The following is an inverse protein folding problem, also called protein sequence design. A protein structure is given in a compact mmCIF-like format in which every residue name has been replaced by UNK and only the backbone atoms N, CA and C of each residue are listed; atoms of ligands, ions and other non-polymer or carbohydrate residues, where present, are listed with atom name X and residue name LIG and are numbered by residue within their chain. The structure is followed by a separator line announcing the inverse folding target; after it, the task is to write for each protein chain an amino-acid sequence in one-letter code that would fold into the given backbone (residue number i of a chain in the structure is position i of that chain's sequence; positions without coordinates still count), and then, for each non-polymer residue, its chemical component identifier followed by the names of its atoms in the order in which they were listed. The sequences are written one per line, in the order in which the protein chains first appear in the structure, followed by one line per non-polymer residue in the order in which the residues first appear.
data_IF_913265653887
#
_entry.id   IF_913265653887
#
_cell.length_a   1.000
_cell.length_b   1.000
_cell.length_c   1.000
_cell.angle_alpha   90.00
_cell.angle_beta   90.00
_cell.angle_gamma   90.00
#
_symmetry.space_group_name_H-M   'P 1'
#
loop_
_entity.id
_entity.type
_entity.pdbx_description
1 polymer ?
#
# COMPACT_ATOMS: atom_id res chain seq x y z
N UNK A 1 -3.54 21.37 7.58
CA UNK A 1 -2.01 21.06 7.67
C UNK A 1 -1.51 20.83 5.93
N UNK A 2 -0.07 20.72 5.77
CA UNK A 2 0.13 20.31 4.45
C UNK A 2 -0.28 19.23 4.10
N UNK A 3 -0.43 18.71 3.02
CA UNK A 3 -1.09 17.62 2.32
C UNK A 3 -0.77 17.30 0.83
N UNK A 4 0.05 16.08 1.20
CA UNK A 4 0.91 15.59 -0.24
C UNK A 4 -0.43 14.91 -1.26
N UNK A 5 -0.23 14.75 -2.34
CA UNK A 5 -0.99 14.01 -3.09
C UNK A 5 -0.13 13.42 -4.01
N UNK A 6 0.03 11.74 -3.46
CA UNK A 6 0.82 11.26 -4.51
C UNK A 6 0.68 9.86 -5.06
N UNK A 7 1.25 9.98 -6.08
CA UNK A 7 0.91 8.75 -7.14
C UNK A 7 2.09 7.62 -6.84
N UNK A 8 1.77 6.26 -6.32
CA UNK A 8 2.85 5.36 -6.13
C UNK A 8 1.73 4.26 -7.30
N UNK A 9 3.55 3.96 -8.21
CA UNK A 9 3.27 2.82 -9.11
C UNK A 9 3.79 1.77 -9.41
N UNK A 10 3.57 0.48 -9.62
CA UNK A 10 4.84 -0.35 -9.91
C UNK A 10 5.34 -0.56 -11.25
N UNK A 11 7.14 -0.38 -10.83
CA UNK A 11 7.69 -0.29 -11.95
C UNK A 11 7.79 -1.27 -13.28
N UNK A 12 7.09 -0.93 -14.63
CA UNK A 12 7.72 -1.90 -15.47
C UNK A 12 6.55 -2.97 -15.77
N UNK A 13 5.11 -2.16 -15.00
CA UNK A 13 4.07 -3.24 -15.19
C UNK A 13 2.89 -2.84 -15.99
N UNK A 14 2.38 -4.04 -16.90
CA UNK A 14 1.13 -3.43 -17.63
C UNK A 14 0.70 -4.42 -17.70
N UNK A 15 -1.10 -4.47 -17.62
CA UNK A 15 -1.86 -3.06 -17.18
C UNK A 15 -1.19 -2.20 -15.97
N UNK A 16 -0.88 -1.27 -15.72
CA UNK A 16 -0.28 -0.26 -14.73
C UNK A 16 -1.07 -0.71 -13.46
N UNK A 17 -0.26 -1.02 -12.39
CA UNK A 17 -0.70 -1.37 -11.19
C UNK A 17 -0.18 -0.22 -10.20
N UNK A 18 -1.05 0.68 -9.24
CA UNK A 18 -1.04 1.98 -8.88
C UNK A 18 -1.94 2.20 -7.93
N UNK A 19 -1.88 3.05 -7.37
CA UNK A 19 -2.53 3.77 -5.99
C UNK A 19 -2.02 5.73 -5.71
N UNK A 20 -3.31 6.73 -5.64
CA UNK A 20 -3.21 7.73 -5.72
C UNK A 20 -3.44 8.24 -3.99
N UNK A 21 -2.54 8.73 -3.24
CA UNK A 21 -2.91 8.60 -1.92
C UNK A 21 -2.81 10.37 -1.72
N UNK A 22 -3.40 10.33 -0.30
CA UNK A 22 -2.95 11.99 0.23
C UNK A 22 -2.30 10.87 1.91
N UNK A 23 -1.20 12.03 2.22
CA UNK A 23 0.16 11.63 3.10
C UNK A 23 0.14 13.16 3.56
N UNK A 24 0.24 13.58 4.79
CA UNK A 24 0.30 14.34 5.44
C UNK A 24 1.84 14.82 5.55
N UNK A 25 1.84 16.47 5.37
CA UNK A 25 3.10 16.21 5.73
C UNK A 25 4.73 16.06 6.68
N UNK A 26 4.29 15.94 7.44
CA UNK A 26 4.70 15.32 8.76
C UNK A 26 4.42 13.59 9.08
N UNK A 27 4.74 13.06 7.62
CA UNK A 27 4.55 11.60 7.35
C UNK A 27 5.87 11.26 7.75
N UNK A 28 6.25 10.33 8.48
CA UNK A 28 7.48 10.13 8.43
C UNK A 28 7.77 8.90 7.42
N UNK A 29 9.30 8.13 7.05
CA UNK A 29 9.16 7.91 5.97
C UNK A 29 8.80 6.06 6.54
N UNK A 30 9.11 6.17 7.88
CA UNK A 30 8.39 4.37 8.41
C UNK A 30 7.27 4.84 8.12
N UNK A 31 5.96 6.04 8.46
CA UNK A 31 4.76 5.73 8.06
C UNK A 31 4.73 5.07 7.15
N UNK A 32 5.20 6.57 5.78
CA UNK A 32 4.97 6.14 4.66
C UNK A 32 5.18 4.29 4.21
N UNK A 33 6.45 3.79 4.95
CA UNK A 33 6.56 2.36 4.19
C UNK A 33 5.29 1.73 4.78
N UNK A 34 4.74 1.46 6.01
CA UNK A 34 3.57 0.87 6.04
C UNK A 34 1.87 1.59 5.63
N UNK A 35 1.98 2.74 4.87
CA UNK A 35 0.94 3.04 4.27
C UNK A 35 1.15 1.86 2.83
N UNK A 36 2.42 2.29 1.80
CA UNK A 36 2.47 1.33 0.99
C UNK A 36 2.54 -0.17 1.29
N UNK A 37 2.42 -0.60 2.60
CA UNK A 37 2.10 -2.20 2.93
C UNK A 37 0.58 -1.96 2.60
N UNK A 38 0.05 -1.15 3.47
CA UNK A 38 -1.50 -1.71 3.27
C UNK A 38 -1.75 -1.42 1.58
N UNK A 39 -1.62 -0.34 0.99
CA UNK A 39 -2.18 0.25 -0.56
C UNK A 39 -1.93 -0.79 -1.36
N UNK A 40 -0.68 -0.89 -1.18
CA UNK A 40 0.08 -2.72 -2.19
C UNK A 40 -0.82 -4.01 -1.66
N UNK A 41 -1.23 -4.22 -0.17
CA UNK A 41 -2.01 -5.36 -0.05
C UNK A 41 -0.56 -6.42 0.48
N UNK A 42 -0.23 -5.70 0.90
CA UNK A 42 1.49 -6.26 1.89
C UNK A 42 1.75 -6.53 3.33
N UNK A 43 2.30 -7.44 3.60
CA UNK A 43 2.31 -7.89 5.09
C UNK A 43 3.63 -7.42 5.52
N UNK A 44 4.45 -6.43 5.02
CA UNK A 44 6.04 -5.82 5.59
C UNK A 44 6.73 -7.64 5.92
N UNK A 45 6.91 -8.56 5.10
CA UNK A 45 7.65 -9.75 5.11
C UNK A 45 9.01 -9.67 4.42
N UNK A 46 9.25 -8.73 4.33
CA UNK A 46 10.88 -8.22 3.16
C UNK A 46 11.49 -7.26 3.35
N UNK A 47 12.90 -6.80 3.43
CA UNK A 47 13.26 -5.45 3.14
C UNK A 47 12.89 -4.61 2.50
N UNK A 48 12.75 -3.35 2.53
CA UNK A 48 12.61 -2.20 1.59
C UNK A 48 13.42 -1.45 2.08
N UNK A 49 13.42 -0.54 0.76
CA UNK A 49 14.18 0.98 0.82
C UNK A 49 13.41 2.29 -0.19
N UNK A 50 13.58 3.40 0.22
CA UNK A 50 13.42 4.57 -0.34
C UNK A 50 14.78 5.02 -1.08
N UNK A 51 14.75 5.44 -2.22
CA UNK A 51 15.61 6.31 -3.16
C UNK A 51 15.18 7.90 -3.54
N UNK A 52 15.61 9.02 -2.11
CA UNK A 52 15.25 10.10 -2.44
C UNK A 52 16.53 10.85 -2.78
N UNK A 53 16.42 11.29 -3.39
CA UNK A 53 17.59 12.49 -4.01
C UNK A 53 18.96 11.94 -3.75
N UNK A 54 19.49 10.58 -4.37
CA UNK A 54 20.42 9.92 -4.53
C UNK A 54 21.04 9.52 -2.87
N UNK A 55 19.97 9.34 -2.00
CA UNK A 55 20.04 8.87 -0.79
C UNK A 55 19.01 7.47 -0.24
N UNK A 56 19.61 6.61 0.07
CA UNK A 56 18.70 5.09 0.28
C UNK A 56 18.45 5.60 1.97
N UNK A 57 16.92 5.48 2.66
CA UNK A 57 16.33 5.63 3.60
C UNK A 57 15.50 4.50 4.08
N UNK A 58 15.54 3.68 4.93
CA UNK A 58 14.91 2.72 5.38
C UNK A 58 14.74 2.49 7.15
N UNK A 59 14.01 1.31 7.60
CA UNK A 59 13.57 0.74 9.08
C UNK A 59 15.09 -0.29 8.55
N UNK A 60 16.06 0.14 9.38
CA UNK A 60 17.51 -1.07 9.81
C UNK A 60 16.57 -2.21 10.79
N UNK A 61 17.21 -3.23 9.91
CA UNK A 61 16.64 -4.98 10.74
C UNK A 61 17.97 -5.07 10.91
N UNK A 62 18.00 -6.30 12.27
CA UNK A 62 19.29 -6.61 12.52
C UNK A 62 19.42 -8.18 11.75
N UNK A 63 21.04 -7.86 10.80
CA UNK A 63 21.50 -8.19 10.11
C UNK A 63 20.53 -7.89 8.76
N UNK A 64 20.14 -6.88 8.65
CA UNK A 64 19.65 -6.21 7.60
C UNK A 64 20.74 -5.16 6.92
N UNK A 65 19.82 -4.32 6.17
CA UNK A 65 20.70 -3.46 5.26
C UNK A 65 20.23 -2.17 6.37
N UNK A 66 21.25 -1.69 6.91
CA UNK A 66 21.70 -0.64 8.00
C UNK A 66 21.28 1.07 7.16
N UNK A 67 20.39 1.75 7.85
CA UNK A 67 20.56 2.94 7.55
C UNK A 67 21.02 4.34 8.41
N UNK A 68 21.42 5.28 8.05
CA UNK A 68 22.39 6.12 8.89
C UNK A 68 20.99 7.08 9.81
N UNK A 69 19.74 7.24 8.93
CA UNK A 69 18.86 8.18 9.69
C UNK A 69 18.14 7.69 10.29
N UNK A 70 17.59 7.86 11.26
CA UNK A 70 16.38 7.10 11.69
C UNK A 70 14.62 7.61 10.87
N UNK A 71 14.31 6.30 10.13
CA UNK A 71 13.26 7.01 9.34
C UNK A 71 11.89 7.24 10.03
N UNK A 72 11.89 7.07 11.33
CA UNK A 72 10.48 7.40 12.40
C UNK A 72 10.56 8.94 12.59
N UNK A 73 11.73 9.72 12.03
CA UNK A 73 12.10 11.49 12.33
C UNK A 73 11.98 11.84 11.29
N UNK A 74 12.65 11.22 10.19
CA UNK A 74 12.54 11.70 8.81
C UNK A 74 11.47 12.06 7.87
N UNK A 75 10.60 12.96 7.97
CA UNK A 75 9.50 13.50 7.01
C UNK A 75 9.63 13.96 5.61
N UNK A 76 8.26 13.72 5.00
CA UNK A 76 7.93 14.01 3.73
C UNK A 76 8.24 15.48 3.58
N UNK A 77 8.20 15.99 4.33
CA UNK A 77 8.36 17.54 4.19
C UNK A 77 9.80 18.09 4.36
N UNK A 78 10.61 16.99 5.07
CA UNK A 78 11.88 17.69 4.92
C UNK A 78 13.23 17.50 3.89
N UNK A 79 12.70 16.65 2.78
CA UNK A 79 12.75 17.02 1.11
C UNK A 79 12.15 18.12 0.13
N UNK A 80 11.42 18.72 0.78
CA UNK A 80 11.13 20.07 0.30
C UNK A 80 10.44 19.74 -1.42
N UNK A 81 9.65 18.73 -1.42
CA UNK A 81 9.45 18.42 -3.03
C UNK A 81 8.24 19.22 -3.64
N UNK A 82 8.54 19.40 -5.02
CA UNK A 82 7.69 20.19 -5.32
C UNK A 82 6.82 19.05 -6.33
N UNK A 83 5.86 19.63 -6.95
CA UNK A 83 4.55 19.15 -7.74
C UNK A 83 5.66 18.73 -9.11
N UNK A 84 5.32 17.46 -9.52
CA UNK A 84 6.08 16.66 -10.41
C UNK A 84 7.51 15.98 -9.96
N UNK A 85 7.96 16.50 -9.15
CA UNK A 85 8.88 15.59 -7.99
C UNK A 85 9.01 14.07 -7.84
N UNK A 86 10.10 13.34 -7.77
CA UNK A 86 9.82 11.79 -7.89
C UNK A 86 10.68 11.07 -7.37
N UNK A 87 10.54 10.14 -6.74
CA UNK A 87 11.38 9.10 -5.69
C UNK A 87 10.73 7.64 -5.94
N UNK A 88 12.14 6.82 -5.30
CA UNK A 88 11.53 5.44 -5.83
C UNK A 88 11.72 5.05 -4.45
N UNK A 89 10.38 3.15 -4.37
CA UNK A 89 10.70 2.89 -3.46
C UNK A 89 10.51 1.43 -3.66
N UNK A 90 11.52 0.42 -3.28
CA UNK A 90 12.12 -1.35 -3.52
C UNK A 90 11.53 -1.54 -2.23
N UNK A 91 10.93 -2.61 -2.37
CA UNK A 91 9.71 -3.58 -1.58
C UNK A 91 10.57 -5.08 -2.09
N UNK A 92 10.77 -5.95 -0.85
CA UNK A 92 11.58 -7.35 -1.34
C UNK A 92 12.42 -7.36 -2.15
N UNK A 93 13.66 -7.29 -1.68
CA UNK A 93 14.92 -7.12 -2.58
C UNK A 93 15.44 -8.28 -3.46
N UNK A 94 15.06 -9.69 -3.51
CA UNK A 94 14.32 -10.72 -4.30
C UNK A 94 13.85 -11.15 -5.46
N UNK A 95 12.57 -10.53 -5.24
CA UNK A 95 11.79 -10.00 -6.39
C UNK A 95 11.54 -8.86 -7.00
N UNK A 96 12.54 -7.83 -6.68
CA UNK A 96 13.09 -6.24 -7.26
C UNK A 96 11.21 -5.59 -7.05
N UNK A 97 10.49 -5.20 -6.40
CA UNK A 97 9.07 -4.61 -6.36
C UNK A 97 9.52 -3.18 -6.43
N UNK A 98 9.86 -2.54 -7.38
CA UNK A 98 10.29 -1.04 -7.46
C UNK A 98 9.23 -0.40 -7.96
N UNK A 99 8.97 0.62 -7.34
CA UNK A 99 7.82 1.98 -7.50
C UNK A 99 8.24 2.64 -7.90
N UNK A 100 7.64 3.23 -8.54
CA UNK A 100 7.88 5.12 -8.97
C UNK A 100 6.45 5.94 -8.34
N UNK A 101 7.44 6.44 -7.32
CA UNK A 101 6.87 7.68 -6.71
C UNK A 101 6.39 8.89 -7.43
N UNK A 102 5.16 9.40 -7.59
CA UNK A 102 5.15 11.41 -8.20
C UNK A 102 4.28 12.09 -7.26
N UNK A 103 5.00 13.54 -6.73
CA UNK A 103 4.12 13.53 -5.92
C UNK A 103 3.28 14.76 -7.48
N UNK A 104 2.01 14.79 -6.84
CA UNK A 104 1.24 15.05 -8.56
C UNK A 104 0.66 16.49 -8.24
N UNK A 105 -0.02 16.76 -6.38
CA UNK A 105 -0.35 18.08 -6.11
C UNK A 105 0.35 18.16 -4.47
N UNK A 106 0.36 19.14 -4.14
CA UNK A 106 0.04 19.42 -2.87
C UNK A 106 -0.44 20.97 -1.95
N UNK A 107 -1.26 20.38 -1.23
CA UNK A 107 -2.33 21.62 -0.75
C UNK A 107 -1.81 21.98 0.42
N UNK A 108 -1.86 23.62 0.87
CA UNK A 108 -1.42 24.40 1.77
C UNK A 108 -2.48 24.28 3.11
N UNK A 109 -2.41 24.46 3.97
CA UNK A 109 -3.53 24.58 5.00
C UNK A 109 -4.91 23.51 4.80
N UNK A 110 -4.69 22.44 4.35
CA UNK A 110 -5.94 21.52 4.05
C UNK A 110 -6.53 21.19 5.74
N UNK A 111 -7.39 21.01 5.74
CA UNK A 111 -8.02 20.21 6.44
C UNK A 111 -8.76 18.82 6.13
N UNK A 112 -8.23 18.26 4.62
CA UNK A 112 -8.70 16.62 4.33
C UNK A 112 -8.08 15.71 4.54
N UNK A 113 -8.67 14.68 4.78
CA UNK A 113 -8.18 13.62 6.09
C UNK A 113 -6.67 13.01 4.72
N UNK A 114 -5.70 12.40 5.93
CA UNK A 114 -4.84 11.77 5.71
C UNK A 114 -4.13 10.86 7.14
N UNK A 115 -3.63 9.70 6.26
CA UNK A 115 -3.69 8.91 5.11
C UNK A 115 -5.01 8.68 4.19
N UNK A 116 -4.79 8.83 3.16
CA UNK A 116 -6.25 8.40 2.14
C UNK A 116 -5.98 7.80 1.28
N UNK A 117 -6.60 7.04 0.27
CA UNK A 117 -6.43 6.27 -0.78
C UNK A 117 -7.37 6.90 -2.09
N UNK A 118 -7.09 7.90 -2.76
CA UNK A 118 -8.22 8.49 -3.31
C UNK A 118 -8.76 7.66 -4.52
N UNK A 119 -7.77 6.76 -5.04
CA UNK A 119 -8.15 5.96 -6.40
C UNK A 119 -7.10 5.12 -6.71
N UNK A 120 -7.04 3.89 -7.58
CA UNK A 120 -6.28 2.81 -7.65
C UNK A 120 -6.53 1.97 -8.51
N UNK A 121 -5.63 0.88 -9.39
CA UNK A 121 -6.28 -0.01 -10.40
C UNK A 121 -5.04 -1.15 -10.10
N UNK A 122 -5.49 -2.25 -10.53
CA UNK A 122 -4.53 -4.17 -10.10
C UNK A 122 -4.56 -4.20 -9.02
N UNK A 123 -3.94 -5.20 -8.57
CA UNK A 123 -3.02 -5.37 -7.20
C UNK A 123 -1.45 -6.39 -7.79
N UNK A 124 -0.67 -6.39 -7.30
CA UNK A 124 0.98 -6.52 -7.49
C UNK A 124 0.58 -8.02 -7.64
N UNK A 125 0.90 -8.49 -8.88
CA UNK A 125 0.88 -10.14 -8.91
C UNK A 125 -0.53 -10.53 -9.65
N UNK A 126 -1.44 -10.13 -9.52
CA UNK A 126 -2.93 -10.44 -10.06
C UNK A 126 -2.45 -9.77 -11.37
N UNK A 127 -3.25 -10.58 -12.13
CA UNK A 127 -3.41 -10.76 -13.93
C UNK A 127 -5.16 -10.09 -13.79
N UNK A 128 -5.78 -10.28 -15.00
CA UNK A 128 -7.20 -9.81 -15.44
C UNK A 128 -7.68 -11.02 -15.14
N UNK A 129 -7.21 -12.36 -15.64
CA UNK A 129 -7.55 -14.05 -15.18
C UNK A 129 -7.59 -14.11 -13.97
N UNK A 130 -6.89 -13.87 -13.11
CA UNK A 130 -7.00 -14.12 -11.89
C UNK A 130 -8.53 -13.57 -10.96
N UNK A 131 -8.36 -11.85 -11.47
CA UNK A 131 -9.67 -10.94 -11.18
C UNK A 131 -11.08 -11.69 -11.37
N UNK A 132 -11.18 -12.00 -13.03
CA UNK A 132 -12.11 -12.86 -13.30
C UNK A 132 -12.60 -14.51 -12.89
N UNK A 133 -11.05 -15.18 -12.28
CA UNK A 133 -11.93 -16.17 -11.69
C UNK A 133 -11.98 -16.46 -10.45
N UNK A 134 -11.63 -15.43 -9.58
CA UNK A 134 -12.02 -14.83 -8.56
C UNK A 134 -13.73 -14.20 -8.29
N UNK A 135 -13.86 -13.43 -9.13
CA UNK A 135 -14.92 -12.82 -9.37
C UNK A 135 -16.25 -14.14 -9.63
N UNK A 136 -15.63 -15.06 -10.62
CA UNK A 136 -16.50 -15.86 -10.81
C UNK A 136 -17.28 -17.09 -9.82
N UNK A 137 -16.16 -17.15 -9.31
CA UNK A 137 -15.79 -17.96 -7.80
C UNK A 137 -16.77 -17.21 -6.65
N UNK A 138 -16.93 -16.19 -6.62
CA UNK A 138 -17.66 -15.46 -5.49
C UNK A 138 -19.22 -14.95 -6.11
N UNK A 139 -19.30 -14.74 -7.34
CA UNK A 139 -20.48 -15.52 -8.05
C UNK A 139 -21.26 -16.68 -7.70
N UNK A 140 -20.54 -17.30 -7.80
CA UNK A 140 -21.06 -18.54 -7.51
C UNK A 140 -20.84 -19.01 -6.32
N UNK A 141 -20.36 -18.66 -5.04
CA UNK A 141 -20.98 -19.05 -4.18
C UNK A 141 -22.41 -18.14 -3.87
N UNK A 142 -22.46 -16.90 -4.28
CA UNK A 142 -23.90 -16.30 -3.40
C UNK A 142 -24.60 -17.00 -4.56
N UNK A 143 -24.43 -17.35 -5.74
CA UNK A 143 -25.69 -17.78 -6.28
C UNK A 143 -26.47 -19.46 -5.98
N UNK A 144 -25.39 -19.93 -5.48
CA UNK A 144 -25.88 -20.86 -4.72
C UNK A 144 -25.72 -21.10 -3.41
N UNK A 145 -25.64 -19.88 -3.09
CA UNK A 145 -26.32 -19.70 -1.43
C UNK A 145 -27.80 -20.03 -1.03
N UNK A 146 -28.21 -20.76 -0.29
CA UNK A 146 -29.43 -20.86 -0.07
C UNK A 146 -29.72 -20.57 1.78
N UNK A 147 -30.73 -21.02 1.94
CA UNK A 147 -31.47 -20.68 3.44
C UNK A 147 -30.41 -20.70 4.73
N UNK A 148 -29.40 -21.50 4.19
CA UNK A 148 -28.49 -22.27 5.41
C UNK A 148 -27.46 -21.62 5.32
N UNK A 149 -27.17 -21.27 4.16
CA UNK A 149 -25.36 -20.68 4.07
C UNK A 149 -25.45 -19.53 4.54
N UNK A 150 -24.67 -19.36 5.59
CA UNK A 150 -24.23 -18.34 6.17
C UNK A 150 -22.88 -17.39 5.81
N UNK A 151 -22.81 -16.12 6.44
CA UNK A 151 -22.02 -15.11 5.57
C UNK A 151 -20.49 -15.57 6.06
N UNK A 152 -20.45 -16.51 6.95
CA UNK A 152 -19.16 -16.91 7.21
C UNK A 152 -18.48 -18.04 5.98
N UNK A 153 -19.63 -18.58 5.40
CA UNK A 153 -19.25 -19.47 4.37
C UNK A 153 -18.93 -18.53 2.76
N UNK A 154 -19.56 -17.90 2.55
CA UNK A 154 -19.27 -16.57 1.53
C UNK A 154 -18.00 -15.93 2.19
N UNK A 155 -17.22 -15.61 3.10
CA UNK A 155 -16.85 -14.48 3.41
C UNK A 155 -14.67 -14.95 3.15
N UNK A 156 -14.34 -16.06 2.75
CA UNK A 156 -13.24 -16.63 1.97
C UNK A 156 -13.62 -16.10 0.40
N UNK A 157 -14.76 -16.14 -0.29
CA UNK A 157 -14.57 -15.88 -1.73
C UNK A 157 -14.67 -14.24 -2.05
N UNK A 158 -15.03 -13.24 -0.47
CA UNK A 158 -14.59 -12.24 -0.62
C UNK A 158 -13.27 -11.27 -0.50
N UNK A 159 -12.73 -12.66 0.34
CA UNK A 159 -11.41 -12.28 0.48
C UNK A 159 -10.26 -12.36 -0.49
N UNK A 160 -10.98 -13.80 -0.71
CA UNK A 160 -10.05 -14.11 -2.38
C UNK A 160 -10.18 -13.45 -3.27
N UNK A 161 -11.50 -12.65 -3.76
CA UNK A 161 -11.30 -11.63 -4.70
C UNK A 161 -10.67 -10.33 -4.24
N UNK A 162 -10.70 -9.52 -2.77
CA UNK A 162 -10.28 -8.45 -2.25
C UNK A 162 -8.51 -8.86 -2.92
N UNK A 163 -7.84 -10.23 -2.76
CA UNK A 163 -6.82 -10.21 -2.98
C UNK A 163 -5.70 -10.25 -4.26
N UNK A 164 -6.86 -9.89 -5.23
CA UNK A 164 -6.48 -9.84 -6.48
C UNK A 164 -7.07 -8.56 -7.12
N UNK A 165 -8.19 -7.94 -6.60
CA UNK A 165 -9.41 -7.13 -7.17
C UNK A 165 -8.67 -5.52 -5.88
N UNK A 166 -8.18 -4.63 -6.83
CA UNK A 166 -8.19 -3.03 -5.79
C UNK A 166 -9.58 -2.86 -5.42
N UNK A 167 -9.82 -3.02 -4.40
CA UNK A 167 -10.59 -2.32 -3.02
C UNK A 167 -10.29 -0.95 -1.90
N UNK A 168 -10.50 0.12 -2.81
CA UNK A 168 -10.28 1.29 -2.12
C UNK A 168 -11.43 1.67 -0.92
N UNK A 169 -12.13 0.65 -0.49
CA UNK A 169 -13.09 0.96 0.81
C UNK A 169 -12.18 -0.27 1.59
N UNK A 170 -11.83 -1.37 1.81
CA UNK A 170 -10.98 -2.01 2.51
C UNK A 170 -9.39 -1.08 2.93
N UNK A 171 -9.06 -0.78 1.51
CA UNK A 171 -7.62 -0.03 2.30
C UNK A 171 -7.97 1.37 2.72
N UNK A 172 -9.00 2.15 2.26
CA UNK A 172 -8.78 3.16 3.46
C UNK A 172 -9.87 3.04 4.85
N UNK A 173 -10.04 1.43 5.32
CA UNK A 173 -10.87 1.31 6.42
C UNK A 173 -9.04 0.81 7.01
N UNK A 174 -8.74 0.05 6.48
CA UNK A 174 -6.93 -0.25 6.85
C UNK A 174 -6.30 1.02 7.52
N UNK A 175 -6.34 2.12 6.63
CA UNK A 175 -5.46 3.65 6.69
C UNK A 175 -6.15 4.20 8.04
N UNK A 176 -7.37 4.11 8.10
CA UNK A 176 -7.89 4.90 9.22
C UNK A 176 -7.74 4.60 10.72
N UNK A 177 -7.28 2.69 10.33
CA UNK A 177 -6.38 2.06 11.84
C UNK A 177 -4.90 2.49 12.23
N UNK A 178 -4.70 2.62 10.95
CA UNK A 178 -3.09 2.75 10.84
C UNK A 178 -2.24 3.99 12.06
N UNK A 179 -1.90 3.20 13.56
CA UNK A 179 -0.88 4.16 14.21
C UNK A 179 0.23 5.16 13.41
N UNK A 180 -0.16 6.04 12.83
CA UNK A 180 1.03 6.95 11.82
C UNK A 180 2.86 7.28 13.36
N UNK A 181 2.15 7.58 14.62
CA UNK A 181 3.34 7.76 15.68
C UNK A 181 4.21 6.41 16.11
N UNK A 182 3.76 4.98 16.01
CA UNK A 182 4.09 3.79 16.06
C UNK A 182 3.55 2.97 15.00
N UNK A 183 3.81 3.25 13.57
CA UNK A 183 3.38 2.03 12.65
C UNK A 183 3.90 1.30 12.98
N UNK A 184 2.65 -0.13 13.03
CA UNK A 184 3.04 -1.66 12.91
C UNK A 184 1.64 -1.76 12.25
N UNK A 185 1.62 -3.11 11.87
CA UNK A 185 0.78 -3.87 10.88
C UNK A 185 0.57 -4.43 11.66
N UNK A 186 -1.42 -4.34 12.01
CA UNK A 186 -2.05 -5.41 12.72
C UNK A 186 -2.09 -7.14 12.08
N UNK A 187 -2.13 -7.95 12.72
CA UNK A 187 -2.14 -9.01 12.19
C UNK A 187 -3.41 -9.75 11.19
N UNK A 188 -4.57 -9.13 11.42
CA UNK A 188 -5.83 -8.96 10.69
C UNK A 188 -5.97 -8.11 9.57
N UNK A 189 -5.04 -7.15 9.45
CA UNK A 189 -4.71 -5.91 8.25
C UNK A 189 -4.22 -7.13 6.91
N UNK A 190 -3.43 -8.06 7.42
CA UNK A 190 -2.95 -9.04 6.38
C UNK A 190 -3.19 -10.67 6.83
N UNK A 191 -4.15 -10.84 5.74
CA UNK A 191 -4.59 -12.48 5.68
C UNK A 191 -3.89 -12.68 4.69
N UNK A 192 -2.51 -13.76 4.89
CA UNK A 192 -1.86 -15.07 4.51
C UNK A 192 -1.36 -15.02 3.25
N UNK A 193 -1.09 -14.59 2.13
CA UNK A 193 -1.06 -15.16 1.00
C UNK A 193 0.25 -16.26 1.42
N UNK A 194 -0.57 -17.64 0.94
CA UNK A 194 -0.16 -18.69 0.80
C UNK A 194 1.86 -18.59 1.15
N UNK A 195 2.16 -19.31 1.87
CA UNK A 195 3.54 -20.02 1.91
C UNK A 195 3.61 -21.34 1.10
N UNK A 196 4.21 -20.75 -0.09
CA UNK A 196 5.03 -21.75 -1.02
C UNK A 196 5.86 -22.70 -0.09
#
# INVERSE_FOLDING_TARGET
MKIYVIKIAVHGVSPMVWRRLRIAADTSLAALHFIFQIVQGWGDDHLHQFHIYGKDYGISYEGGIGFVDNPFRVVIDDFAFDAGDRFTYEYNFFEHWLHDIRVEAIYENSTLKAPFCISGHGMPGATAADEFDKTLAFLEAIVNADDETTVGEIRPFADDLDAVRFNRHKINRQLSRLDLASPVLEPEVIWLGRRR
#
